data_IF_238940838806
#
_entry.id   IF_238940838806
#
_cell.length_a   1.000
_cell.length_b   1.000
_cell.length_c   1.000
_cell.angle_alpha   90.00
_cell.angle_beta   90.00
_cell.angle_gamma   90.00
#
_symmetry.space_group_name_H-M   'P 1'
#
loop_
_entity.id
_entity.type
_entity.pdbx_description
1 polymer ?
#
# COMPACT_ATOMS: atom_id res chain seq x y z
N UNK A 1 -9.59 8.47 -34.12
CA UNK A 1 -9.26 7.24 -34.09
C UNK A 1 -8.32 6.70 -35.40
N UNK A 2 -8.14 7.45 -36.75
CA UNK A 2 -7.08 7.28 -37.49
C UNK A 2 -6.68 8.05 -37.86
N UNK A 3 -5.25 8.09 -37.88
CA UNK A 3 -4.41 9.35 -37.67
C UNK A 3 -4.30 9.73 -39.70
N UNK A 4 -3.19 11.13 -40.38
CA UNK A 4 -3.54 11.15 -41.74
C UNK A 4 -2.98 10.11 -42.06
N UNK A 5 -2.19 9.20 -41.48
CA UNK A 5 -1.13 8.25 -42.41
C UNK A 5 -2.42 6.76 -42.35
N UNK A 6 -3.78 7.18 -41.22
CA UNK A 6 -4.28 5.60 -41.62
C UNK A 6 -3.72 4.75 -40.37
N UNK A 7 -3.15 5.24 -39.66
CA UNK A 7 -2.90 4.70 -38.66
C UNK A 7 -3.62 4.61 -37.32
N UNK A 8 -3.81 3.75 -36.42
CA UNK A 8 -4.63 3.78 -35.14
C UNK A 8 -3.89 5.50 -34.32
N UNK A 9 -4.33 6.21 -33.73
CA UNK A 9 -3.91 6.77 -32.80
C UNK A 9 -3.56 6.90 -31.25
N UNK A 10 -4.33 5.81 -30.81
CA UNK A 10 -4.45 5.49 -29.55
C UNK A 10 -3.99 3.77 -29.15
N UNK A 11 -4.14 3.27 -28.17
CA UNK A 11 -3.26 1.81 -28.06
C UNK A 11 -4.23 0.81 -28.88
N UNK A 12 -3.02 0.12 -29.20
CA UNK A 12 -3.30 -0.70 -30.27
C UNK A 12 -1.95 -2.20 -30.26
N UNK A 13 -2.41 -3.00 -30.69
CA UNK A 13 -1.53 -4.13 -31.16
C UNK A 13 -0.71 -4.27 -31.91
N UNK A 14 1.08 -4.69 -31.64
CA UNK A 14 1.94 -3.88 -32.56
C UNK A 14 2.36 -4.80 -33.46
N UNK A 15 2.10 -6.34 -33.32
CA UNK A 15 2.10 -7.39 -33.92
C UNK A 15 0.73 -8.17 -34.54
N UNK A 16 -0.46 -7.55 -34.11
CA UNK A 16 -1.90 -8.10 -34.86
C UNK A 16 -2.34 -7.12 -35.32
N UNK A 17 -2.39 -6.09 -36.37
CA UNK A 17 -2.91 -4.92 -36.61
C UNK A 17 -4.32 -5.34 -36.60
N UNK A 18 -5.04 -6.65 -36.94
CA UNK A 18 -6.03 -6.56 -36.96
C UNK A 18 -6.81 -7.06 -35.19
N UNK A 19 -6.47 -6.80 -34.65
CA UNK A 19 -6.51 -6.69 -33.10
C UNK A 19 -7.02 -5.80 -32.84
N UNK A 20 -8.64 -5.42 -32.30
CA UNK A 20 -9.09 -3.83 -32.15
C UNK A 20 -9.34 -4.08 -31.10
N UNK A 21 -9.40 -5.00 -29.90
CA UNK A 21 -10.32 -4.72 -28.62
C UNK A 21 -9.13 -4.07 -27.79
N UNK A 22 -8.24 -3.70 -27.82
CA UNK A 22 -7.77 -2.64 -26.78
C UNK A 22 -7.75 -1.25 -27.53
N UNK A 23 -8.03 -0.66 -28.33
CA UNK A 23 -8.44 0.06 -29.11
C UNK A 23 -9.85 0.51 -28.73
N UNK A 24 -10.90 -0.26 -28.66
CA UNK A 24 -12.15 -0.24 -28.56
C UNK A 24 -12.58 0.05 -26.83
N UNK A 25 -11.58 -0.41 -25.88
CA UNK A 25 -11.90 -0.74 -24.78
C UNK A 25 -11.27 0.61 -24.52
N UNK A 26 -9.78 1.36 -24.92
CA UNK A 26 -9.31 2.82 -24.40
C UNK A 26 -10.69 3.41 -24.94
N UNK A 27 -11.43 3.66 -26.21
CA UNK A 27 -12.39 4.50 -26.31
C UNK A 27 -13.67 4.02 -25.23
N UNK A 28 -13.99 2.87 -25.36
CA UNK A 28 -15.78 2.70 -23.73
C UNK A 28 -15.41 3.98 -22.74
N UNK A 29 -13.08 3.33 -22.24
CA UNK A 29 -12.72 4.18 -21.09
C UNK A 29 -12.87 5.63 -20.94
N UNK A 30 -12.40 6.28 -22.57
CA UNK A 30 -12.28 7.41 -22.88
C UNK A 30 -13.58 8.18 -22.77
N UNK A 31 -14.68 7.59 -23.65
CA UNK A 31 -16.18 7.86 -23.33
C UNK A 31 -16.99 7.69 -21.87
N UNK A 32 -16.45 7.19 -21.13
CA UNK A 32 -16.86 6.91 -19.71
C UNK A 32 -16.12 8.19 -19.09
N UNK A 33 -14.85 8.67 -19.19
CA UNK A 33 -14.21 9.63 -18.56
C UNK A 33 -14.50 10.82 -19.71
N UNK A 34 -15.78 10.79 -20.26
CA UNK A 34 -16.13 12.39 -21.02
C UNK A 34 -15.44 12.38 -22.12
N UNK A 35 -13.70 12.12 -22.19
CA UNK A 35 -13.61 12.39 -23.49
C UNK A 35 -11.89 11.67 -23.64
N UNK A 36 -10.99 11.95 -24.64
CA UNK A 36 -9.53 11.13 -24.58
C UNK A 36 -8.85 11.99 -23.71
N UNK A 37 -8.82 13.09 -23.85
CA UNK A 37 -8.37 14.42 -23.01
C UNK A 37 -8.01 14.29 -21.59
N UNK A 38 -9.03 13.64 -21.16
CA UNK A 38 -9.29 13.54 -19.41
C UNK A 38 -8.67 11.81 -19.06
N UNK A 39 -7.76 11.14 -20.14
CA UNK A 39 -7.07 9.80 -19.90
C UNK A 39 -5.60 10.58 -19.53
N UNK A 40 -5.22 11.29 -19.99
CA UNK A 40 -4.13 12.27 -19.59
C UNK A 40 -3.89 12.29 -17.75
N UNK A 41 -2.48 11.91 -17.57
CA UNK A 41 -2.03 12.03 -16.06
C UNK A 41 -2.95 11.00 -15.41
N UNK A 42 -3.88 9.84 -15.91
CA UNK A 42 -4.84 9.06 -14.95
C UNK A 42 -3.52 7.93 -14.06
N UNK A 43 -3.70 8.24 -13.26
CA UNK A 43 -3.20 6.86 -12.29
C UNK A 43 -3.22 5.54 -12.90
N UNK A 44 -2.43 4.51 -12.99
CA UNK A 44 -2.60 3.48 -13.24
C UNK A 44 -3.30 2.73 -12.76
N UNK A 45 -3.34 2.54 -10.96
CA UNK A 45 -4.14 1.98 -10.13
C UNK A 45 -5.43 2.14 -10.13
N UNK A 46 -6.43 3.54 -10.83
CA UNK A 46 -7.51 3.75 -10.96
C UNK A 46 -8.17 3.15 -12.06
N UNK A 47 -7.63 3.04 -13.66
CA UNK A 47 -7.38 2.21 -14.25
C UNK A 47 -7.68 0.62 -14.12
N UNK A 48 -7.09 -0.14 -13.15
CA UNK A 48 -6.93 -1.14 -12.73
C UNK A 48 -8.22 -1.63 -11.52
N UNK A 49 -8.58 -0.79 -11.00
CA UNK A 49 -10.03 -0.65 -9.87
C UNK A 49 -10.75 -0.49 -10.93
N UNK A 50 -10.79 0.69 -12.33
CA UNK A 50 -12.07 0.41 -12.73
C UNK A 50 -12.57 -0.61 -13.74
N UNK A 51 -11.11 -1.58 -14.30
CA UNK A 51 -11.50 -2.65 -14.93
C UNK A 51 -11.53 -3.96 -14.26
N UNK A 52 -11.41 -4.27 -13.01
CA UNK A 52 -11.35 -5.56 -12.23
C UNK A 52 -11.96 -5.20 -10.98
N UNK A 53 -12.73 -4.47 -10.69
CA UNK A 53 -13.43 -4.25 -9.25
C UNK A 53 -12.80 -4.04 -8.10
N UNK A 54 -11.65 -4.48 -7.96
CA UNK A 54 -10.10 -4.35 -7.12
C UNK A 54 -10.34 -3.32 -6.12
N UNK A 55 -9.59 -3.21 -4.91
CA UNK A 55 -9.08 -2.44 -3.95
C UNK A 55 -7.32 -2.30 -4.35
N UNK A 56 -7.36 -0.55 -4.61
CA UNK A 56 -6.43 -0.22 -4.58
C UNK A 56 -5.24 -0.11 -3.30
N UNK A 57 -4.09 -0.18 -3.78
CA UNK A 57 -2.96 0.35 -2.34
C UNK A 57 -1.83 0.88 -3.10
N UNK A 58 -1.58 1.82 -2.61
CA UNK A 58 -0.02 2.75 -2.82
C UNK A 58 0.84 2.79 -1.86
N UNK A 59 2.06 2.73 -2.57
CA UNK A 59 3.40 3.24 -2.16
C UNK A 59 4.31 4.10 -2.54
N UNK A 60 4.65 5.14 -1.58
CA UNK A 60 5.69 5.52 -1.89
C UNK A 60 7.16 5.60 -1.85
N UNK A 61 8.47 5.42 -2.18
CA UNK A 61 9.08 5.11 -1.25
C UNK A 61 10.62 5.93 -0.86
N UNK A 62 10.44 7.45 -2.03
CA UNK A 62 10.89 8.71 -1.49
C UNK A 62 10.11 9.84 -0.87
N UNK A 63 9.29 9.49 -0.81
CA UNK A 63 8.39 10.54 -0.19
C UNK A 63 9.19 10.78 0.99
N UNK A 64 9.39 11.84 1.41
CA UNK A 64 9.58 12.88 3.01
C UNK A 64 8.44 12.98 3.84
N UNK A 65 7.45 12.88 2.92
CA UNK A 65 6.36 13.23 4.11
C UNK A 65 5.42 12.14 4.30
N UNK A 66 5.62 10.92 4.08
CA UNK A 66 4.66 9.34 4.35
C UNK A 66 5.85 8.80 5.70
N UNK A 67 5.33 8.28 6.39
CA UNK A 67 5.94 7.37 7.69
C UNK A 67 5.37 5.42 6.88
N UNK A 68 4.66 5.55 5.65
CA UNK A 68 4.98 4.09 5.32
C UNK A 68 6.05 3.55 4.81
N UNK A 69 7.17 3.92 5.55
CA UNK A 69 8.27 2.99 5.06
C UNK A 69 8.03 1.62 5.86
N UNK A 70 7.36 1.08 4.99
CA UNK A 70 7.26 -1.00 5.15
C UNK A 70 8.96 -0.66 5.14
N UNK A 71 9.56 -1.66 6.10
CA UNK A 71 10.99 -1.91 6.02
C UNK A 71 11.44 -2.40 5.13
N UNK A 72 12.25 -2.62 4.42
CA UNK A 72 13.01 -3.26 3.35
C UNK A 72 12.35 -4.96 2.77
N UNK A 73 12.75 -5.25 3.98
CA UNK A 73 12.21 -6.53 4.43
C UNK A 73 10.57 -7.55 3.97
N UNK A 74 10.00 -6.53 4.59
CA UNK A 74 8.46 -6.48 5.03
C UNK A 74 7.80 -6.10 3.46
N UNK A 75 8.34 -5.33 2.79
CA UNK A 75 8.14 -4.70 1.21
C UNK A 75 7.77 -5.78 0.61
N UNK A 76 9.53 -6.80 0.44
CA UNK A 76 9.26 -7.78 -0.20
C UNK A 76 8.18 -9.06 0.06
N UNK A 77 8.15 -9.36 1.20
CA UNK A 77 7.17 -10.20 1.98
C UNK A 77 5.74 -10.21 1.33
N UNK A 78 5.34 -8.94 1.23
CA UNK A 78 4.54 -8.04 1.24
C UNK A 78 4.09 -7.78 -0.59
N UNK A 79 5.36 -8.15 -1.78
CA UNK A 79 4.79 -8.29 -2.91
C UNK A 79 5.17 -9.99 -3.58
N UNK A 80 6.03 -10.42 -3.14
CA UNK A 80 5.65 -12.13 -2.76
C UNK A 80 4.34 -12.29 -2.76
N UNK A 81 3.49 -12.30 -1.61
CA UNK A 81 2.16 -12.51 -0.76
C UNK A 81 1.04 -11.57 -1.84
N UNK A 82 1.06 -10.21 -2.53
CA UNK A 82 0.50 -10.26 -3.52
C UNK A 82 0.76 -11.03 -5.03
N UNK A 83 1.59 -11.02 -5.59
CA UNK A 83 1.65 -11.90 -6.45
C UNK A 83 1.34 -13.87 -6.32
N UNK A 84 1.77 -14.14 -5.70
CA UNK A 84 0.80 -15.15 -5.10
C UNK A 84 -0.61 -15.47 -4.69
N UNK A 85 -0.87 -14.10 -4.63
CA UNK A 85 -2.80 -13.85 -4.25
C UNK A 85 -2.86 -13.69 -5.98
N UNK A 86 -2.28 -13.28 -6.70
CA UNK A 86 -2.98 -12.81 -7.88
C UNK A 86 -3.04 -11.39 -7.86
N UNK A 87 -2.79 -10.27 -7.16
CA UNK A 87 -2.84 -8.95 -7.00
C UNK A 87 -2.00 -8.30 -8.38
N UNK A 88 -2.90 -7.43 -9.34
CA UNK A 88 -2.11 -6.29 -10.22
C UNK A 88 -1.05 -5.58 -9.73
N UNK A 89 0.44 -5.77 -10.17
CA UNK A 89 1.45 -4.63 -9.36
C UNK A 89 1.71 -3.87 -10.34
N UNK A 90 1.70 -2.62 -10.03
CA UNK A 90 2.42 -1.71 -11.39
C UNK A 90 3.45 -0.91 -10.37
N UNK A 91 4.45 -0.36 -11.16
CA UNK A 91 5.22 0.82 -10.51
C UNK A 91 5.84 1.90 -11.13
N UNK A 92 6.41 3.04 -10.97
CA UNK A 92 6.97 4.19 -11.84
C UNK A 92 8.31 4.82 -11.05
N UNK A 93 9.12 5.62 -11.69
CA UNK A 93 9.64 6.73 -11.84
C UNK A 93 8.96 7.81 -11.89
N UNK A 94 8.77 8.59 -10.53
CA UNK A 94 8.58 10.20 -11.00
C UNK A 94 9.02 10.83 -12.01
N UNK A 95 8.52 11.86 -12.52
CA UNK A 95 9.21 12.87 -13.22
C UNK A 95 9.17 13.63 -12.80
N UNK A 96 10.26 14.68 -12.32
CA UNK A 96 10.58 16.31 -11.75
C UNK A 96 9.97 16.98 -12.19
N UNK A 97 9.75 17.24 -13.52
CA UNK A 97 8.84 18.57 -14.59
C UNK A 97 8.39 17.39 -15.65
N UNK A 98 7.81 18.26 -16.64
CA UNK A 98 7.14 18.26 -17.75
C UNK A 98 7.66 17.03 -19.16
N UNK A 99 9.14 16.73 -18.44
CA UNK A 99 9.39 15.62 -19.47
C UNK A 99 8.83 13.76 -19.07
N UNK A 100 7.62 13.71 -19.84
CA UNK A 100 7.08 12.38 -19.72
C UNK A 100 8.18 11.75 -20.75
N UNK A 101 8.44 10.20 -19.79
CA UNK A 101 8.65 8.98 -20.91
C UNK A 101 10.30 9.67 -21.38
N UNK A 102 11.35 9.70 -20.78
CA UNK A 102 12.96 10.00 -20.98
C UNK A 102 13.71 8.82 -20.29
N UNK A 103 14.11 8.25 -21.30
CA UNK A 103 14.64 6.82 -21.11
C UNK A 103 16.07 7.54 -20.15
N UNK A 104 16.43 6.59 -19.53
CA UNK A 104 17.74 6.88 -18.76
C UNK A 104 18.67 5.77 -19.33
N UNK A 105 20.06 6.24 -18.54
CA UNK A 105 21.26 5.29 -18.89
C UNK A 105 21.18 3.99 -18.34
N UNK A 106 20.39 3.96 -17.14
CA UNK A 106 20.29 2.12 -17.15
C UNK A 106 19.06 1.52 -17.50
N UNK A 107 18.84 2.37 -18.53
CA UNK A 107 17.10 1.83 -19.27
C UNK A 107 16.08 2.15 -19.09
N UNK A 108 15.90 2.24 -17.45
CA UNK A 108 14.60 2.58 -17.21
C UNK A 108 14.52 3.82 -18.00
N UNK A 109 12.58 4.35 -18.10
CA UNK A 109 11.88 5.29 -18.33
C UNK A 109 11.33 5.92 -17.45
N UNK A 110 11.29 7.44 -17.38
CA UNK A 110 10.78 7.73 -16.27
C UNK A 110 9.49 8.48 -16.54
N UNK A 111 8.71 8.71 -15.91
CA UNK A 111 7.16 9.17 -15.79
C UNK A 111 6.31 8.11 -16.64
N UNK A 112 6.99 6.66 -16.66
CA UNK A 112 6.44 5.36 -17.37
C UNK A 112 6.05 4.65 -15.72
N UNK A 113 4.72 3.64 -16.55
CA UNK A 113 4.30 2.72 -15.56
C UNK A 113 5.03 1.29 -16.02
N UNK A 114 5.54 0.42 -15.28
CA UNK A 114 6.00 -0.90 -15.30
C UNK A 114 4.86 -1.76 -14.54
N UNK A 115 5.15 -2.82 -15.16
CA UNK A 115 4.21 -4.38 -14.62
C UNK A 115 5.48 -5.09 -13.87
N UNK A 116 4.59 -5.60 -12.57
CA UNK A 116 5.56 -6.40 -11.64
C UNK A 116 4.62 -7.61 -11.76
N UNK A 117 5.45 -8.61 -12.52
CA UNK A 117 4.80 -9.77 -13.50
C UNK A 117 5.40 -10.99 -12.47
N UNK A 118 6.04 -11.04 -11.84
CA UNK A 118 6.93 -11.93 -10.97
C UNK A 118 7.90 -11.78 -9.75
N UNK A 119 8.53 -12.87 -9.18
CA UNK A 119 9.56 -12.76 -8.04
C UNK A 119 10.43 -14.37 -7.87
N UNK A 120 11.24 -14.35 -7.73
CA UNK A 120 12.27 -15.29 -7.54
C UNK A 120 12.98 -15.51 -6.27
N UNK A 121 13.25 -16.36 -5.56
CA UNK A 121 14.19 -16.15 -4.47
C UNK A 121 15.43 -17.19 -4.93
N UNK A 122 16.91 -16.65 -5.00
CA UNK A 122 17.98 -17.33 -5.31
C UNK A 122 18.23 -18.41 -4.55
N UNK A 123 18.34 -19.58 -4.68
CA UNK A 123 19.34 -20.30 -3.80
C UNK A 123 20.40 -20.17 -3.49
N UNK A 124 21.27 -19.73 -2.20
CA UNK A 124 22.36 -19.31 -2.12
C UNK A 124 22.28 -20.53 -1.23
N UNK A 125 24.12 -20.75 -0.89
CA UNK A 125 24.63 -21.84 -0.10
C UNK A 125 26.00 -20.56 0.48
N UNK A 126 25.98 -19.47 0.58
CA UNK A 126 26.75 -19.01 1.42
C UNK A 126 26.32 -17.93 2.14
N UNK A 127 26.49 -18.47 3.54
CA UNK A 127 26.15 -18.22 5.19
C UNK A 127 25.87 -16.83 5.17
N UNK A 128 26.65 -15.91 4.21
CA UNK A 128 26.71 -14.17 4.44
C UNK A 128 25.38 -13.33 3.72
N UNK A 129 24.33 -14.18 3.56
CA UNK A 129 23.11 -13.15 2.60
C UNK A 129 21.72 -13.64 3.93
N UNK A 130 21.97 -13.22 4.55
CA UNK A 130 20.79 -13.75 5.44
C UNK A 130 19.18 -13.04 5.58
N UNK A 131 18.88 -12.09 4.59
CA UNK A 131 17.49 -12.24 4.35
C UNK A 131 16.87 -12.37 3.02
N UNK A 132 15.62 -12.75 2.71
CA UNK A 132 15.08 -12.96 1.32
C UNK A 132 15.31 -11.90 0.40
N UNK A 133 14.82 -10.76 0.35
CA UNK A 133 15.35 -9.37 -0.22
C UNK A 133 16.39 -9.12 -0.63
N UNK A 134 17.59 -9.75 -0.05
CA UNK A 134 18.85 -9.73 -1.05
C UNK A 134 18.99 -10.72 -1.88
N UNK A 135 18.40 -11.74 -2.05
CA UNK A 135 18.25 -12.68 -2.83
C UNK A 135 17.42 -12.58 -3.64
N UNK A 136 16.57 -11.70 -3.61
CA UNK A 136 14.66 -11.63 -4.38
C UNK A 136 15.82 -10.81 -5.58
N UNK A 137 14.83 -11.49 -6.64
CA UNK A 137 14.73 -10.62 -7.75
C UNK A 137 13.78 -10.51 -8.39
N UNK A 138 12.96 -9.45 -8.96
CA UNK A 138 11.69 -9.34 -9.48
C UNK A 138 11.63 -9.03 -10.94
N UNK A 139 10.79 -9.69 -11.85
CA UNK A 139 10.04 -9.77 -12.71
C UNK A 139 9.29 -8.47 -13.38
N UNK A 140 9.82 -7.84 -14.55
CA UNK A 140 8.71 -6.39 -14.40
C UNK A 140 8.87 -6.39 -16.30
N UNK A 141 8.02 -6.04 -16.46
CA UNK A 141 7.15 -5.50 -18.05
C UNK A 141 7.34 -4.16 -17.98
N UNK A 142 7.86 -3.68 -19.31
CA UNK A 142 7.17 -2.23 -20.28
C UNK A 142 6.85 -2.51 -21.13
N UNK A 143 5.39 -1.73 -20.87
CA UNK A 143 3.94 -2.53 -21.80
C UNK A 143 4.13 -1.49 -23.81
N UNK A 144 5.49 -1.24 -23.27
CA UNK A 144 5.74 -0.35 -25.03
C UNK A 144 6.15 -2.37 -25.71
N UNK A 145 6.45 -2.97 -24.88
CA UNK A 145 7.11 -4.59 -25.86
C UNK A 145 8.43 -4.08 -26.81
N UNK A 146 8.91 -3.34 -26.25
CA UNK A 146 10.46 -3.11 -26.83
C UNK A 146 11.67 -3.54 -26.29
N UNK A 147 12.77 -3.12 -26.74
CA UNK A 147 14.23 -3.06 -26.64
C UNK A 147 14.44 -2.43 -25.44
N UNK A 148 13.58 -1.44 -25.11
CA UNK A 148 13.99 -0.27 -23.90
C UNK A 148 14.27 -1.05 -22.23
N UNK A 149 14.68 -2.10 -21.65
CA UNK A 149 14.67 -2.52 -20.66
C UNK A 149 16.02 -2.05 -19.80
N UNK A 150 16.03 -2.64 -18.62
CA UNK A 150 16.59 -2.71 -17.40
C UNK A 150 18.35 -3.20 -18.39
N UNK A 151 19.40 -2.12 -17.91
CA UNK A 151 20.60 -2.55 -18.51
C UNK A 151 21.65 -2.84 -16.80
N UNK A 152 21.05 -2.86 -16.05
CA UNK A 152 21.69 -3.19 -14.64
C UNK A 152 21.48 -4.91 -14.46
N UNK A 153 22.08 -5.29 -12.86
CA UNK A 153 22.35 -6.48 -12.63
C UNK A 153 20.65 -7.29 -12.89
N UNK A 154 21.13 -8.80 -13.05
CA UNK A 154 20.14 -9.68 -13.49
C UNK A 154 19.20 -9.09 -14.94
N UNK A 155 19.54 -7.99 -15.58
CA UNK A 155 19.18 -7.95 -16.44
C UNK A 155 19.13 -8.48 -17.82
N UNK A 156 18.90 -8.35 -19.18
CA UNK A 156 18.95 -9.72 -20.07
C UNK A 156 20.38 -10.18 -20.47
N UNK A 157 21.06 -8.80 -21.01
CA UNK A 157 22.56 -8.83 -21.32
C UNK A 157 23.48 -9.94 -20.24
N UNK A 158 22.87 -9.61 -18.65
CA UNK A 158 24.03 -9.96 -17.53
C UNK A 158 24.48 -11.24 -17.83
N UNK A 159 25.65 -11.54 -17.73
CA UNK A 159 26.72 -12.87 -17.40
C UNK A 159 26.55 -13.72 -16.28
N UNK A 160 25.61 -13.13 -15.12
CA UNK A 160 25.14 -13.76 -13.92
C UNK A 160 24.08 -14.85 -14.24
N UNK A 161 23.30 -15.16 -15.27
CA UNK A 161 22.70 -15.84 -15.54
C UNK A 161 23.07 -17.15 -15.84
N UNK A 162 24.61 -16.90 -16.75
CA UNK A 162 25.74 -18.24 -16.96
C UNK A 162 25.55 -19.08 -15.36
N UNK A 163 25.89 -18.11 -14.41
CA UNK A 163 25.99 -18.76 -12.76
C UNK A 163 25.14 -19.90 -12.56
N UNK A 164 23.69 -19.45 -13.24
CA UNK A 164 22.63 -20.61 -12.59
C UNK A 164 22.88 -21.92 -13.76
N UNK A 165 21.87 -23.14 -12.97
CA UNK A 165 21.45 -24.30 -13.52
C UNK A 165 20.69 -24.00 -14.64
N UNK A 166 20.82 -25.14 -15.21
CA UNK A 166 19.92 -25.20 -16.25
C UNK A 166 18.30 -25.12 -15.93
N UNK A 167 18.14 -25.93 -14.84
CA UNK A 167 16.65 -26.07 -14.68
C UNK A 167 16.26 -24.77 -13.81
N UNK A 168 16.96 -23.79 -13.34
CA UNK A 168 16.88 -22.83 -12.48
C UNK A 168 16.91 -21.69 -13.80
N UNK A 169 17.53 -21.65 -14.78
CA UNK A 169 16.94 -20.58 -15.93
C UNK A 169 15.65 -21.11 -17.04
N UNK A 170 15.25 -22.37 -16.83
CA UNK A 170 13.94 -22.88 -17.68
C UNK A 170 12.90 -22.58 -16.80
N UNK A 171 13.12 -22.69 -15.45
CA UNK A 171 11.90 -21.99 -14.53
C UNK A 171 11.62 -20.70 -14.65
N UNK A 172 12.66 -20.09 -14.68
CA UNK A 172 12.61 -18.44 -14.36
C UNK A 172 12.21 -18.33 -16.11
N UNK A 173 12.48 -19.14 -16.91
CA UNK A 173 11.51 -18.37 -18.60
C UNK A 173 12.47 -17.51 -19.10
N UNK A 174 13.60 -17.16 -18.89
CA UNK A 174 14.34 -16.00 -19.19
C UNK A 174 14.86 -16.41 -20.78
N UNK A 175 14.26 -15.17 -21.43
CA UNK A 175 14.09 -14.98 -22.80
C UNK A 175 14.78 -13.84 -23.13
N UNK A 176 16.07 -14.21 -23.56
CA UNK A 176 16.60 -12.73 -24.11
C UNK A 176 16.24 -12.07 -25.42
N UNK A 177 14.72 -11.43 -25.38
CA UNK A 177 14.31 -10.54 -26.14
C UNK A 177 13.93 -9.59 -25.91
N UNK A 178 14.33 -8.36 -27.10
CA UNK A 178 13.37 -7.67 -27.12
C UNK A 178 11.86 -7.18 -26.65
N UNK A 179 11.23 -7.58 -26.04
CA UNK A 179 10.18 -7.79 -25.50
C UNK A 179 9.57 -7.25 -24.65
N UNK A 180 10.29 -6.34 -23.89
CA UNK A 180 10.20 -5.56 -22.88
C UNK A 180 9.62 -6.26 -21.10
N UNK A 181 10.27 -7.41 -21.37
CA UNK A 181 10.04 -8.37 -19.97
C UNK A 181 11.46 -7.96 -19.26
N UNK A 182 11.81 -7.89 -18.36
CA UNK A 182 13.16 -7.77 -17.74
C UNK A 182 13.11 -8.44 -16.41
N UNK A 183 14.57 -9.28 -15.67
CA UNK A 183 14.70 -9.00 -14.35
C UNK A 183 15.36 -7.84 -13.86
N UNK A 184 15.52 -7.91 -12.52
CA UNK A 184 16.42 -7.17 -11.64
C UNK A 184 16.10 -7.41 -10.16
N UNK A 185 17.36 -6.69 -10.01
CA UNK A 185 17.45 -7.19 -8.25
C UNK A 185 16.60 -6.46 -7.40
N UNK A 186 16.04 -6.89 -6.34
CA UNK A 186 14.81 -6.40 -5.22
C UNK A 186 15.33 -4.88 -4.75
N UNK A 187 16.65 -4.87 -4.51
CA UNK A 187 17.86 -3.56 -3.86
C UNK A 187 17.42 -2.55 -4.95
N UNK A 188 17.74 -2.93 -6.16
CA UNK A 188 17.55 -2.25 -7.52
C UNK A 188 16.10 -1.20 -7.63
N UNK A 189 15.04 -1.97 -7.32
CA UNK A 189 13.49 -1.76 -7.68
C UNK A 189 13.81 -0.44 -5.93
N UNK A 190 13.52 -1.02 -5.13
CA UNK A 190 13.84 -0.49 -4.19
C UNK A 190 14.32 1.23 -3.89
N UNK A 191 15.66 0.95 -4.74
CA UNK A 191 16.15 1.77 -4.98
C UNK A 191 15.98 3.37 -6.05
N UNK A 192 15.79 2.23 -7.29
CA UNK A 192 15.44 3.63 -8.60
C UNK A 192 14.22 3.93 -8.47
N UNK A 193 13.04 2.90 -8.14
CA UNK A 193 11.24 3.24 -8.17
C UNK A 193 11.05 4.73 -7.19
N UNK A 194 10.17 5.02 -7.28
CA UNK A 194 9.51 6.04 -6.35
C UNK A 194 8.19 5.54 -5.97
N UNK A 195 7.64 4.56 -6.64
CA UNK A 195 5.94 4.32 -6.08
C UNK A 195 5.56 3.04 -6.71
N UNK A 196 5.07 2.27 -6.05
CA UNK A 196 4.16 0.98 -5.99
C UNK A 196 2.94 0.88 -5.85
N UNK A 197 1.84 0.54 -6.70
CA UNK A 197 0.87 0.62 -6.52
C UNK A 197 0.27 -1.08 -6.85
N UNK A 198 -0.78 -1.39 -6.51
CA UNK A 198 -1.69 -2.87 -5.43
C UNK A 198 -2.81 -2.54 -6.03
N UNK A 199 -2.84 -3.15 -7.22
CA UNK A 199 -4.68 -3.50 -7.30
C UNK A 199 -5.07 -4.83 -6.59
N UNK A 200 -5.56 -5.19 -5.20
CA UNK A 200 -6.14 -6.89 -4.66
C UNK A 200 -7.15 -6.72 -5.52
N UNK A 201 -6.99 -8.03 -6.27
CA UNK A 201 -8.84 -8.47 -6.83
C UNK A 201 -9.28 -9.46 -6.33
N UNK A 202 -10.45 -9.26 -5.88
CA UNK A 202 -11.19 -10.05 -4.81
C UNK A 202 -11.37 -11.41 -6.17
N UNK A 203 -11.30 -12.46 -5.27
CA UNK A 203 -11.64 -14.21 -6.14
C UNK A 203 -13.25 -14.75 -7.22
N UNK A 204 -13.71 -13.44 -6.14
CA UNK A 204 -15.17 -13.45 -7.14
C UNK A 204 -15.12 -13.13 -8.53
N UNK A 205 -14.02 -12.35 -8.47
CA UNK A 205 -13.34 -11.63 -10.40
C UNK A 205 -12.63 -12.84 -10.78
N UNK A 206 -11.75 -13.70 -10.33
CA UNK A 206 -10.78 -14.55 -10.55
C UNK A 206 -11.24 -16.12 -10.99
N UNK A 207 -13.04 -16.16 -10.26
CA UNK A 207 -13.52 -17.38 -10.30
C UNK A 207 -13.85 -17.62 -11.93
N UNK A 208 -14.02 -16.64 -12.98
CA UNK A 208 -14.69 -16.71 -13.91
C UNK A 208 -13.45 -16.67 -14.76
N UNK A 209 -12.01 -16.04 -14.52
CA UNK A 209 -10.98 -15.78 -15.35
C UNK A 209 -9.64 -17.29 -15.60
N UNK A 210 -9.54 -18.10 -14.21
CA UNK A 210 -8.78 -19.18 -14.42
C UNK A 210 -8.35 -20.16 -13.33
N UNK A 211 -8.15 -21.49 -13.99
CA UNK A 211 -7.35 -22.08 -13.62
C UNK A 211 -7.37 -22.90 -12.36
N UNK A 212 -7.73 -24.89 -12.91
CA UNK A 212 -7.78 -25.12 -11.74
C UNK A 212 -6.48 -25.50 -11.30
N UNK A 213 -6.00 -25.32 -10.15
CA UNK A 213 -5.14 -25.32 -9.30
C UNK A 213 -5.94 -25.31 -8.15
N UNK A 214 -5.75 -26.66 -7.45
CA UNK A 214 -6.69 -27.22 -6.48
C UNK A 214 -6.03 -26.87 -4.99
N UNK A 215 -5.20 -26.23 -4.90
CA UNK A 215 -4.61 -25.16 -3.83
C UNK A 215 -5.02 -24.23 -3.38
N UNK A 216 -5.75 -23.31 -4.12
CA UNK A 216 -6.22 -22.26 -3.74
C UNK A 216 -7.00 -21.71 -2.51
N UNK A 217 -7.17 -22.34 -1.40
CA UNK A 217 -7.56 -22.43 -0.05
C UNK A 217 -7.71 -21.26 0.63
N UNK A 218 -7.22 -19.70 -0.04
CA UNK A 218 -7.01 -18.30 0.48
C UNK A 218 -7.89 -17.57 -0.21
N UNK A 219 -9.15 -17.55 0.17
CA UNK A 219 -9.98 -16.23 -0.42
C UNK A 219 -10.34 -15.08 0.09
N UNK A 220 -10.17 -14.21 -0.31
CA UNK A 220 -10.81 -12.22 0.07
C UNK A 220 -11.82 -12.65 0.16
N UNK A 221 -12.64 -12.57 1.44
CA UNK A 221 -14.48 -11.68 1.31
C UNK A 221 -14.38 -10.18 1.02
N UNK A 222 -15.13 -10.16 0.24
CA UNK A 222 -15.38 -8.83 -0.02
C UNK A 222 -16.47 -7.99 0.67
N UNK A 223 -16.64 -6.81 1.45
CA UNK A 223 -17.82 -6.43 2.16
C UNK A 223 -17.81 -5.60 1.47
N UNK A 224 -18.53 -4.49 1.19
CA UNK A 224 -18.96 -2.96 0.67
C UNK A 224 -19.70 -2.34 1.59
N UNK A 225 -20.11 -1.26 1.37
CA UNK A 225 -20.99 -0.41 2.03
C UNK A 225 -20.61 0.98 1.66
N UNK A 226 -22.11 0.98 1.16
CA UNK A 226 -22.28 2.69 0.45
C UNK A 226 -22.50 4.00 1.51
N UNK A 227 -22.37 4.77 1.28
CA UNK A 227 -22.40 6.17 2.48
C UNK A 227 -22.71 7.70 1.58
N UNK A 228 -22.88 8.54 2.46
CA UNK A 228 -23.08 9.93 2.06
C UNK A 228 -22.58 10.63 3.35
N UNK A 229 -21.82 11.62 3.28
CA UNK A 229 -21.70 12.73 4.08
C UNK A 229 -22.53 13.94 3.90
N UNK A 230 -23.05 14.53 4.97
CA UNK A 230 -24.18 15.47 4.55
C UNK A 230 -23.81 16.49 5.51
N UNK A 231 -23.79 17.99 5.02
CA UNK A 231 -23.69 18.90 5.66
C UNK A 231 -25.11 19.24 6.77
N UNK A 232 -24.36 19.71 8.21
CA UNK A 232 -24.97 19.63 8.85
C UNK A 232 -25.43 18.25 10.15
N UNK A 233 -25.48 17.64 9.51
CA UNK A 233 -25.66 15.72 9.57
C UNK A 233 -24.70 15.12 10.14
N UNK A 234 -23.32 14.34 9.13
CA UNK A 234 -22.99 13.49 9.86
C UNK A 234 -21.30 13.89 8.88
N UNK A 235 -21.50 14.92 8.43
CA UNK A 235 -19.87 15.77 7.78
C UNK A 235 -19.21 16.38 8.71
N UNK A 236 -18.90 15.06 9.57
CA UNK A 236 -18.06 15.88 10.76
C UNK A 236 -16.12 16.30 11.27
N UNK A 237 -15.99 16.38 9.78
CA UNK A 237 -14.63 17.09 9.39
C UNK A 237 -13.43 16.35 10.06
N UNK A 238 -12.10 16.48 9.48
CA UNK A 238 -10.95 16.24 11.09
C UNK A 238 -11.23 16.18 12.14
N UNK A 239 -10.02 15.44 12.97
CA UNK A 239 -10.04 15.46 14.36
C UNK A 239 -8.93 16.42 14.53
N UNK A 240 -7.89 16.61 13.90
CA UNK A 240 -7.18 17.83 14.47
C UNK A 240 -6.23 18.68 13.69
N UNK A 241 -6.95 19.64 13.25
CA UNK A 241 -6.38 21.09 12.51
C UNK A 241 -6.13 21.99 13.41
N UNK A 242 -5.28 22.33 13.72
CA UNK A 242 -4.84 23.44 14.74
C UNK A 242 -5.20 24.98 13.89
N UNK A 243 -6.49 25.64 14.95
CA UNK A 243 -7.02 27.18 14.62
C UNK A 243 -8.13 26.35 14.08
N UNK A 244 -8.74 25.74 13.66
CA UNK A 244 -10.00 25.62 13.09
C UNK A 244 -11.02 26.12 14.41
N UNK A 245 -12.17 26.52 14.16
CA UNK A 245 -13.30 26.86 15.29
C UNK A 245 -14.28 25.37 15.08
N UNK A 246 -14.37 24.66 13.97
CA UNK A 246 -15.44 23.45 13.98
C UNK A 246 -14.79 22.06 14.59
N UNK A 247 -14.09 22.23 15.10
CA UNK A 247 -13.17 20.89 15.86
C UNK A 247 -14.43 19.99 16.54
N UNK A 248 -15.31 20.29 16.32
CA UNK A 248 -16.45 19.52 17.35
C UNK A 248 -17.29 18.28 16.62
N UNK A 249 -17.11 18.03 15.52
CA UNK A 249 -17.98 16.66 14.80
C UNK A 249 -17.44 15.74 14.12
N UNK A 250 -16.08 15.50 14.76
CA UNK A 250 -15.37 14.17 14.23
C UNK A 250 -16.13 12.99 14.39
N UNK A 251 -16.42 12.63 15.41
CA UNK A 251 -17.64 11.76 16.17
C UNK A 251 -19.10 11.37 15.13
N UNK A 252 -19.76 12.48 14.62
CA UNK A 252 -20.87 12.36 13.88
C UNK A 252 -20.46 12.09 12.28
N UNK A 253 -19.09 11.44 12.34
CA UNK A 253 -18.98 10.57 11.07
C UNK A 253 -19.64 9.51 11.02
N UNK A 254 -19.80 8.99 9.63
CA UNK A 254 -20.27 7.31 9.67
C UNK A 254 -19.97 6.36 10.50
N UNK A 255 -20.24 5.75 11.48
CA UNK A 255 -19.00 4.64 11.88
C UNK A 255 -19.72 3.08 11.39
N UNK A 256 -18.19 2.50 10.96
CA UNK A 256 -18.94 1.23 10.91
C UNK A 256 -17.59 -0.06 11.55
N UNK A 257 -18.29 -0.68 12.29
CA UNK A 257 -18.20 -1.82 13.43
C UNK A 257 -17.83 -2.88 12.11
N UNK A 258 -16.40 -4.23 12.62
CA UNK A 258 -15.56 -4.95 12.26
C UNK A 258 -15.45 -5.74 12.78
N UNK A 259 -16.19 -6.79 12.80
CA UNK A 259 -15.78 -8.34 13.65
C UNK A 259 -14.98 -9.33 12.93
N UNK A 260 -13.72 -9.79 13.85
CA UNK A 260 -12.79 -10.46 13.38
C UNK A 260 -13.11 -11.75 13.94
N UNK A 261 -13.02 -12.75 13.85
CA UNK A 261 -13.17 -13.95 14.33
C UNK A 261 -11.82 -15.01 14.05
N UNK A 262 -11.61 -15.54 14.49
CA UNK A 262 -9.67 -15.60 14.74
C UNK A 262 -9.45 -16.92 13.66
N UNK A 263 -8.73 -17.28 13.24
CA UNK A 263 -8.39 -17.48 11.94
C UNK A 263 -7.42 -18.71 12.59
N UNK A 264 -8.43 -20.26 12.72
CA UNK A 264 -7.76 -21.15 13.03
C UNK A 264 -6.52 -22.06 12.74
N UNK A 265 -6.28 -21.32 11.07
CA UNK A 265 -5.51 -21.84 10.23
C UNK A 265 -3.77 -21.24 10.71
N UNK A 266 -4.29 -20.15 11.34
CA UNK A 266 -2.55 -19.00 11.60
C UNK A 266 -2.40 -19.08 13.00
N UNK A 267 -0.86 -19.91 13.33
CA UNK A 267 -0.28 -19.97 14.05
C UNK A 267 -0.26 -19.17 15.41
N UNK A 268 -0.36 -17.83 14.46
CA UNK A 268 0.04 -16.42 15.45
C UNK A 268 -1.28 -15.53 15.75
N UNK A 269 -2.67 -16.15 15.54
CA UNK A 269 -3.87 -16.12 15.97
C UNK A 269 -4.19 -14.25 15.21
N UNK A 270 -3.38 -14.02 14.16
CA UNK A 270 -3.92 -12.98 13.36
C UNK A 270 -4.31 -12.83 12.45
N UNK A 271 -5.41 -12.05 12.14
CA UNK A 271 -6.61 -11.69 11.37
C UNK A 271 -5.59 -10.70 10.20
N UNK A 272 -6.21 -10.65 9.08
CA UNK A 272 -5.49 -9.75 8.43
C UNK A 272 -6.82 -9.04 7.21
N UNK A 273 -6.56 -7.93 7.00
CA UNK A 273 -7.85 -7.24 6.25
C UNK A 273 -7.33 -5.92 5.26
N UNK A 274 -7.83 -5.79 4.60
CA UNK A 274 -8.01 -4.95 3.52
C UNK A 274 -8.94 -3.79 3.91
N UNK A 275 -8.96 -2.57 4.31
CA UNK A 275 -10.11 -1.21 4.75
C UNK A 275 -9.78 -0.08 3.37
N UNK A 276 -10.40 0.13 2.47
CA UNK A 276 -10.49 1.11 1.62
C UNK A 276 -11.68 1.85 1.42
N UNK A 277 -11.77 3.42 0.80
CA UNK A 277 -12.96 4.59 1.18
C UNK A 277 -12.41 5.17 -0.35
N UNK A 278 -13.50 5.12 -0.92
CA UNK A 278 -13.77 5.86 -2.60
C UNK A 278 -14.36 6.70 -1.88
N UNK A 279 -13.98 8.08 -2.70
CA UNK A 279 -15.21 9.01 -2.89
C UNK A 279 -16.06 8.68 -4.38
N UNK A 280 -17.15 9.33 -4.77
CA UNK A 280 -17.87 8.86 -5.88
C UNK A 280 -17.96 9.73 -6.46
N UNK A 281 -17.51 10.52 -7.79
CA UNK A 281 -17.75 11.58 -8.62
C UNK A 281 -18.81 12.57 -8.68
N UNK A 282 -18.84 13.88 -8.77
CA UNK A 282 -19.92 14.05 -8.30
C UNK A 282 -20.87 14.72 -9.61
N UNK A 283 -21.66 14.42 -10.09
CA UNK A 283 -22.22 14.17 -11.56
C UNK A 283 -21.93 13.65 -12.40
N UNK A 284 -22.45 14.53 -13.66
CA UNK A 284 -22.33 13.58 -14.93
C UNK A 284 -20.77 14.31 -15.71
N UNK A 285 -20.15 15.11 -14.97
CA UNK A 285 -19.03 15.96 -15.63
C UNK A 285 -18.06 15.15 -15.52
N UNK A 286 -17.20 14.60 -16.46
CA UNK A 286 -15.97 14.06 -15.85
C UNK A 286 -14.82 14.88 -15.95
N UNK A 287 -15.34 15.88 -15.84
CA UNK A 287 -14.41 17.03 -16.97
C UNK A 287 -13.05 17.67 -15.95
N UNK A 288 -13.55 17.38 -14.77
CA UNK A 288 -11.85 17.84 -13.60
C UNK A 288 -11.79 16.84 -12.61
N UNK A 289 -10.96 16.24 -12.01
CA UNK A 289 -10.11 15.51 -10.95
C UNK A 289 -9.78 16.32 -9.88
N UNK A 290 -10.23 17.91 -10.16
CA UNK A 290 -10.42 18.76 -9.09
C UNK A 290 -11.46 18.79 -8.18
N UNK A 291 -12.66 17.80 -8.22
CA UNK A 291 -13.62 17.98 -6.77
C UNK A 291 -13.54 16.78 -5.67
N UNK A 292 -12.44 15.84 -6.07
CA UNK A 292 -11.95 15.04 -4.76
C UNK A 292 -11.55 15.90 -3.45
N UNK A 293 -12.30 15.60 -2.62
CA UNK A 293 -12.06 16.02 -1.33
C UNK A 293 -10.86 15.17 -0.73
N UNK A 294 -9.76 15.87 0.51
CA UNK A 294 -9.18 15.27 1.27
C UNK A 294 -9.81 14.24 2.33
N UNK A 295 -9.69 12.87 2.15
CA UNK A 295 -10.12 11.86 3.22
C UNK A 295 -9.34 10.98 3.63
N UNK A 296 -9.64 10.14 4.86
CA UNK A 296 -9.08 9.22 5.40
C UNK A 296 -9.81 8.23 6.14
N UNK A 297 -9.39 7.26 6.36
CA UNK A 297 -9.64 5.84 7.07
C UNK A 297 -8.98 5.87 8.79
N UNK A 298 -9.99 6.17 9.64
CA UNK A 298 -9.47 5.47 10.85
C UNK A 298 -10.29 4.40 11.76
N UNK A 299 -8.85 3.70 12.02
CA UNK A 299 -9.52 2.13 12.66
C UNK A 299 -8.86 2.60 14.21
N UNK A 300 -10.31 2.09 14.68
CA UNK A 300 -9.99 1.72 16.28
C UNK A 300 -10.31 0.12 16.72
N UNK A 301 -9.95 -0.62 17.76
CA UNK A 301 -10.61 -1.61 18.40
C UNK A 301 -11.43 -0.95 19.85
N UNK A 302 -12.56 -1.76 19.20
CA UNK A 302 -13.54 -1.54 20.42
C UNK A 302 -13.44 -2.17 21.80
N UNK A 303 -13.11 -2.21 22.99
CA UNK A 303 -12.62 -2.65 24.26
C UNK A 303 -13.54 -4.07 24.34
N UNK A 304 -12.88 -4.81 24.96
CA UNK A 304 -13.79 -6.32 24.92
C UNK A 304 -15.07 -6.69 25.92
N UNK A 305 -15.26 -5.61 26.61
CA UNK A 305 -15.93 -5.24 28.00
C UNK A 305 -17.26 -4.38 27.43
N UNK A 306 -17.08 -3.97 25.85
CA UNK A 306 -17.77 -2.90 25.54
C UNK A 306 -19.23 -3.85 24.78
N UNK A 307 -20.12 -3.72 24.65
CA UNK A 307 -21.30 -4.70 23.55
C UNK A 307 -21.39 -4.00 22.86
N UNK A 308 -20.81 -4.95 21.66
CA UNK A 308 -20.90 -4.65 19.69
C UNK A 308 -21.95 -4.18 19.68
N UNK A 309 -22.98 -3.76 19.39
CA UNK A 309 -24.26 -2.94 17.96
C UNK A 309 -25.12 -2.58 19.67
N UNK A 310 -24.85 -2.51 20.81
CA UNK A 310 -25.74 -2.07 21.55
C UNK A 310 -25.74 -0.43 21.85
N UNK A 311 -25.18 0.14 21.01
CA UNK A 311 -24.69 1.22 21.56
C UNK A 311 -24.96 2.42 20.00
N UNK A 312 -25.35 3.14 19.66
CA UNK A 312 -25.75 4.17 18.50
C UNK A 312 -24.24 4.87 18.12
N UNK A 313 -23.41 5.17 19.17
CA UNK A 313 -22.15 6.00 18.90
C UNK A 313 -21.31 5.42 19.79
N UNK A 314 -20.20 4.88 19.10
CA UNK A 314 -19.05 4.33 20.16
C UNK A 314 -17.86 5.44 20.30
N UNK A 315 -18.19 6.21 21.79
CA UNK A 315 -17.47 6.91 21.97
C UNK A 315 -15.75 6.69 22.54
N UNK A 316 -15.06 7.10 22.92
CA UNK A 316 -13.29 7.42 22.90
C UNK A 316 -12.87 6.36 24.39
N UNK A 317 -13.74 6.24 25.24
CA UNK A 317 -14.28 5.46 26.57
C UNK A 317 -14.23 3.96 26.17
N UNK A 318 -14.89 3.78 24.33
CA UNK A 318 -15.29 2.63 24.17
C UNK A 318 -13.83 2.19 23.49
N UNK A 319 -13.24 3.05 22.57
CA UNK A 319 -12.50 2.41 22.04
C UNK A 319 -10.93 2.84 22.68
N UNK A 320 -9.75 2.05 21.89
CA UNK A 320 -8.57 2.12 21.83
C UNK A 320 -7.82 2.32 20.36
N UNK A 321 -7.02 3.81 19.72
CA UNK A 321 -6.88 3.98 18.38
C UNK A 321 -5.61 2.89 17.82
N UNK A 322 -5.43 2.07 16.87
CA UNK A 322 -5.38 1.19 16.14
C UNK A 322 -4.13 1.42 14.81
N UNK A 323 -5.11 2.13 13.94
CA UNK A 323 -4.35 3.43 12.80
C UNK A 323 -5.36 3.91 11.83
N UNK A 324 -4.43 4.81 10.85
CA UNK A 324 -5.33 5.77 10.22
C UNK A 324 -4.42 5.38 8.66
N UNK A 325 -5.11 5.56 7.23
CA UNK A 325 -4.56 5.79 6.07
C UNK A 325 -3.63 6.64 5.96
N UNK A 326 -2.89 7.31 6.56
CA UNK A 326 -1.68 8.04 6.62
C UNK A 326 -2.66 9.70 7.14
N UNK A 327 -2.14 10.66 6.53
CA UNK A 327 -2.52 11.86 6.54
C UNK A 327 -3.78 11.84 5.81
N UNK A 328 -4.66 13.29 5.79
CA UNK A 328 -6.06 13.39 5.09
C UNK A 328 -4.98 13.69 3.40
N UNK A 329 -5.56 12.86 2.43
CA UNK A 329 -4.73 13.04 1.21
C UNK A 329 -5.65 13.40 0.05
N UNK A 330 -5.86 14.59 -0.75
CA UNK A 330 -6.66 14.39 -2.00
C UNK A 330 -6.67 13.39 -3.26
N UNK A 331 -7.35 11.99 -2.82
CA UNK A 331 -7.04 11.05 -4.19
C UNK A 331 -8.78 10.39 -3.87
N UNK A 332 -9.11 10.01 -5.29
CA UNK A 332 -10.73 9.25 -5.45
C UNK A 332 -10.52 7.98 -4.33
N UNK A 333 -9.48 7.40 -4.07
CA UNK A 333 -9.20 5.87 -3.02
C UNK A 333 -8.24 6.26 -2.28
N UNK A 334 -8.16 6.11 -0.58
CA UNK A 334 -7.63 5.64 0.14
C UNK A 334 -7.35 4.36 0.85
N UNK A 335 -6.47 3.56 0.94
CA UNK A 335 -6.66 2.04 1.41
C UNK A 335 -5.36 1.68 2.54
N UNK A 336 -5.60 0.62 3.52
CA UNK A 336 -4.76 0.34 4.51
C UNK A 336 -4.73 -1.55 4.62
N UNK A 337 -3.82 -1.85 4.46
CA UNK A 337 -3.78 -3.12 4.86
C UNK A 337 -3.33 -3.32 6.35
N UNK A 338 -4.48 -4.06 7.04
CA UNK A 338 -4.40 -3.87 8.77
C UNK A 338 -3.92 -5.98 9.14
N UNK A 339 -2.75 -6.09 9.55
CA UNK A 339 -2.91 -7.57 9.97
C UNK A 339 -3.21 -7.37 11.42
N UNK A 340 -4.44 -7.83 12.59
CA UNK A 340 -4.39 -7.49 14.20
C UNK A 340 -5.09 -8.87 14.49
N UNK A 341 -5.51 -8.54 15.98
CA UNK A 341 -5.69 -9.71 16.73
C UNK A 341 -7.56 -10.25 16.44
N UNK A 342 -7.41 -11.04 16.42
CA UNK A 342 -9.35 -11.31 16.50
C UNK A 342 -9.72 -10.22 17.66
N UNK A 343 -11.24 -9.41 17.02
CA UNK A 343 -11.98 -8.57 17.78
C UNK A 343 -12.71 -7.81 17.08
N UNK A 344 -13.42 -6.80 17.58
CA UNK A 344 -14.14 -5.81 17.24
C UNK A 344 -13.70 -4.65 16.62
N UNK A 345 -13.52 -3.76 15.78
CA UNK A 345 -12.95 -3.15 15.16
C UNK A 345 -13.87 -2.02 15.00
N UNK A 346 -13.76 -0.62 15.18
CA UNK A 346 -14.42 0.67 14.77
C UNK A 346 -13.71 1.41 13.25
N UNK A 347 -14.37 1.04 11.92
CA UNK A 347 -13.89 2.33 11.06
C UNK A 347 -14.49 3.50 10.80
N UNK A 348 -13.74 4.74 10.97
CA UNK A 348 -14.52 5.74 10.71
C UNK A 348 -13.75 6.44 9.83
N UNK A 349 -14.51 6.38 8.13
CA UNK A 349 -13.92 7.24 7.04
C UNK A 349 -14.65 8.93 7.81
N UNK A 350 -14.31 9.56 6.83
CA UNK A 350 -14.25 11.03 7.24
C UNK A 350 -13.11 11.80 5.86
N UNK A 351 -13.90 13.50 5.84
CA UNK A 351 -12.88 14.22 5.39
C UNK A 351 -12.11 15.32 5.90
N UNK A 352 -11.08 16.14 5.92
CA UNK A 352 -10.33 16.74 6.43
C UNK A 352 -11.79 18.25 7.25
N UNK A 353 -12.21 18.11 6.07
CA UNK A 353 -13.19 19.79 6.39
C UNK A 353 -14.39 19.22 6.57
N UNK A 354 -15.01 20.13 7.47
CA UNK A 354 -16.80 19.64 8.06
C UNK A 354 -17.63 20.09 7.13
N UNK A 355 -18.89 19.76 7.21
CA UNK A 355 -20.30 19.91 5.78
C UNK A 355 -19.80 20.33 4.54
N UNK A 356 -18.59 19.48 4.34
CA UNK A 356 -18.51 19.06 3.23
C UNK A 356 -19.55 17.72 3.06
N UNK A 357 -20.00 17.70 1.67
CA UNK A 357 -21.17 17.03 0.81
C UNK A 357 -20.56 16.07 -0.14
N UNK A 358 -20.36 14.67 0.37
CA UNK A 358 -19.71 13.75 -0.58
C UNK A 358 -20.12 11.92 -0.33
N UNK A 359 -20.71 11.42 -1.77
CA UNK A 359 -20.98 9.86 -1.31
C UNK A 359 -19.66 9.01 -1.59
N UNK A 360 -19.76 8.44 -0.94
CA UNK A 360 -18.54 7.52 -0.65
C UNK A 360 -19.01 5.47 -0.85
N UNK A 361 -18.15 5.06 -0.96
CA UNK A 361 -18.04 3.76 -1.15
C UNK A 361 -17.05 3.01 -0.03
N UNK A 362 -16.72 2.22 0.87
CA UNK A 362 -16.38 1.97 1.70
C UNK A 362 -16.36 0.09 1.83
N UNK A 363 -15.12 0.07 1.42
CA UNK A 363 -15.06 -1.50 0.90
C UNK A 363 -13.92 -2.06 2.13
N UNK A 364 -14.16 -3.79 2.42
CA UNK A 364 -13.09 -4.46 3.40
C UNK A 364 -13.20 -5.96 2.80
N UNK A 365 -11.78 -6.28 2.43
CA UNK A 365 -11.48 -7.56 1.99
C UNK A 365 -10.53 -7.96 3.01
N UNK A 366 -11.14 -9.28 3.21
CA UNK A 366 -10.97 -10.03 5.14
C UNK A 366 -10.48 -11.51 4.27
N UNK A 367 -10.03 -12.05 4.89
CA UNK A 367 -9.66 -13.65 5.06
C UNK A 367 -10.92 -14.11 5.53
N UNK A 368 -10.86 -15.08 4.48
CA UNK A 368 -12.51 -16.05 4.31
C UNK A 368 -13.00 -16.15 5.80
N UNK A 369 -12.15 -16.52 6.59
CA UNK A 369 -13.02 -17.10 8.38
C UNK A 369 -13.59 -15.83 9.14
N UNK A 370 -13.78 -14.77 8.63
CA UNK A 370 -14.11 -13.49 9.19
C UNK A 370 -15.42 -13.12 9.03
N UNK A 371 -15.68 -13.13 10.02
CA UNK A 371 -17.36 -12.43 9.77
C UNK A 371 -17.59 -11.04 10.15
N UNK A 372 -17.16 -10.64 8.71
CA UNK A 372 -17.63 -9.08 9.04
C UNK A 372 -19.19 -8.60 9.17
N UNK A 373 -19.77 -8.35 10.27
CA UNK A 373 -20.76 -7.66 10.48
C UNK A 373 -20.85 -5.96 10.75
N UNK A 374 -21.19 -5.54 9.26
CA UNK A 374 -20.90 -3.89 9.62
C UNK A 374 -22.70 -3.46 9.43
N UNK A 375 -22.46 -2.14 11.06
CA UNK A 375 -23.48 -2.00 11.04
C UNK A 375 -22.58 -0.31 10.97
N UNK A 376 -24.03 0.61 10.28
CA UNK A 376 -23.61 1.73 9.91
C UNK A 376 -24.63 2.76 11.18
N UNK A 377 -24.00 3.56 11.55
CA UNK A 377 -24.95 4.22 12.65
C UNK A 377 -24.39 5.97 11.93
N UNK A 378 -25.71 6.24 12.04
CA UNK A 378 -25.81 8.00 11.41
C UNK A 378 -26.84 8.20 12.47
N UNK A 379 -26.26 9.76 12.89
CA UNK A 379 -26.71 10.23 13.85
C UNK A 379 -27.76 11.36 13.47
N UNK A 380 -28.91 10.84 14.45
CA UNK A 380 -30.20 12.38 14.80
C UNK A 380 -29.77 13.13 16.06
N UNK A 381 -30.20 14.24 15.38
CA UNK A 381 -29.94 15.30 16.62
C UNK A 381 -30.32 15.20 18.17
N UNK A 382 -30.93 14.33 18.43
CA UNK A 382 -31.48 14.14 20.07
C UNK A 382 -30.38 14.10 21.18
N UNK A 383 -28.92 13.33 21.13
CA UNK A 383 -28.51 13.72 22.71
C UNK A 383 -27.67 15.23 22.67
N UNK A 384 -27.73 15.42 23.94
CA UNK A 384 -27.12 16.09 24.63
C UNK A 384 -25.75 17.08 24.34
N UNK A 385 -25.29 18.46 24.38
CA UNK A 385 -24.76 18.69 23.96
C UNK A 385 -22.69 18.87 24.83
N UNK A 386 -23.49 18.44 26.05
CA UNK A 386 -22.30 18.38 26.91
C UNK A 386 -21.56 17.17 26.76
N UNK A 387 -22.36 16.16 26.28
CA UNK A 387 -21.59 14.42 26.37
C UNK A 387 -21.10 14.17 25.26
N UNK A 388 -21.67 15.37 24.18
CA UNK A 388 -20.50 15.81 22.40
C UNK A 388 -19.51 16.47 22.82
N UNK A 389 -19.34 17.53 23.65
CA UNK A 389 -17.96 17.94 24.51
C UNK A 389 -17.23 17.21 24.76
N UNK A 390 -17.39 16.17 25.99
CA UNK A 390 -16.47 15.64 26.11
C UNK A 390 -15.93 14.53 25.72
N UNK A 391 -16.68 14.25 24.87
CA UNK A 391 -16.31 12.87 23.33
C UNK A 391 -15.34 13.37 22.80
N UNK A 392 -15.10 14.43 22.58
CA UNK A 392 -14.32 15.53 21.04
C UNK A 392 -13.43 15.83 21.79
N UNK A 393 -12.90 16.36 23.02
CA UNK A 393 -11.49 16.45 23.64
C UNK A 393 -10.93 15.36 23.80
N UNK A 394 -11.65 14.28 24.14
CA UNK A 394 -11.00 12.79 24.54
C UNK A 394 -10.57 12.21 22.95
N UNK A 395 -10.98 12.19 22.02
CA UNK A 395 -10.82 11.83 20.95
C UNK A 395 -9.86 12.30 20.48
N UNK A 396 -9.31 13.72 20.03
CA UNK A 396 -8.26 14.36 19.65
C UNK A 396 -7.17 14.29 20.85
N UNK A 397 -7.12 13.81 22.16
CA UNK A 397 -6.13 13.77 23.34
C UNK A 397 -5.53 12.41 22.72
N UNK A 398 -6.56 11.04 22.70
CA UNK A 398 -6.48 10.26 22.12
C UNK A 398 -4.97 10.05 20.42
N UNK A 399 -5.25 10.85 19.33
CA UNK A 399 -4.89 11.08 18.38
C UNK A 399 -3.11 11.74 18.86
N UNK A 400 -3.64 12.66 19.83
CA UNK A 400 -2.13 13.66 20.38
C UNK A 400 -0.91 12.91 21.13
N UNK A 401 -1.52 11.59 22.05
CA UNK A 401 -1.12 10.76 22.27
C UNK A 401 -0.66 9.87 21.63
N UNK A 402 -0.46 9.41 20.41
CA UNK A 402 -0.23 8.43 19.47
C UNK A 402 0.45 9.25 18.24
N UNK A 403 0.41 10.46 17.96
CA UNK A 403 1.15 11.27 17.27
C UNK A 403 2.44 11.78 17.88
N UNK A 404 2.67 11.74 19.26
CA UNK A 404 3.57 11.54 19.63
C UNK A 404 5.03 10.34 19.92
N UNK A 405 3.84 9.25 19.95
CA UNK A 405 4.70 7.94 20.23
C UNK A 405 5.11 6.83 19.14
N UNK A 406 4.42 7.54 17.39
CA UNK A 406 4.86 7.26 16.18
C UNK A 406 6.34 6.98 16.18
N UNK A 407 7.10 7.80 17.01
CA UNK A 407 8.42 7.50 16.78
C UNK A 407 8.85 6.46 18.02
N UNK A 408 7.96 5.99 18.54
CA UNK A 408 8.39 4.84 19.10
C UNK A 408 7.49 3.42 18.51
N UNK A 409 6.64 3.73 17.68
CA UNK A 409 5.91 2.13 16.76
C UNK A 409 6.87 1.45 16.38
N UNK A 410 8.23 1.90 15.75
CA UNK A 410 8.98 1.09 15.17
C UNK A 410 9.74 0.26 15.92
N UNK A 411 9.64 0.61 17.56
CA UNK A 411 10.29 -0.61 18.00
C UNK A 411 9.11 -1.88 18.45
N UNK A 412 7.92 -1.62 18.30
CA UNK A 412 7.15 -2.44 18.60
C UNK A 412 6.53 -3.62 17.25
N UNK A 413 7.16 -2.76 16.19
CA UNK A 413 7.39 -3.92 15.10
C UNK A 413 8.37 -4.92 14.80
N UNK A 414 9.40 -4.69 15.73
CA UNK A 414 10.22 -5.06 15.72
C UNK A 414 10.36 -6.82 16.61
N UNK A 415 9.14 -6.18 17.91
CA UNK A 415 9.21 -7.43 18.53
C UNK A 415 7.36 -8.64 18.13
N UNK A 416 7.44 -8.12 16.74
CA UNK A 416 6.52 -8.92 15.89
C UNK A 416 6.71 -10.00 15.73
N UNK A 417 8.18 -9.76 14.80
CA UNK A 417 8.90 -10.72 14.14
C UNK A 417 10.17 -11.24 14.40
N UNK A 418 9.97 -11.72 15.73
CA UNK A 418 10.73 -13.04 15.83
C UNK A 418 11.98 -12.99 16.90
N UNK A 419 11.69 -13.37 18.48
CA UNK A 419 12.62 -13.87 19.04
C UNK A 419 12.49 -15.65 19.22
N UNK A 420 13.75 -16.18 18.85
CA UNK A 420 14.32 -17.77 19.11
C UNK A 420 15.54 -17.55 18.90
N UNK A 421 16.51 -18.16 19.27
CA UNK A 421 16.04 -18.89 21.00
C UNK A 421 17.52 -18.75 21.72
N UNK A 422 17.24 -18.90 22.85
CA UNK A 422 18.35 -18.99 24.24
C UNK A 422 19.33 -20.38 23.61
N UNK A 423 20.32 -19.88 23.62
CA UNK A 423 21.55 -21.21 23.60
C UNK A 423 22.41 -20.91 24.92
N UNK A 424 22.45 -21.69 26.06
CA UNK A 424 22.94 -22.07 27.29
C UNK A 424 24.14 -22.19 27.03
N UNK A 425 25.27 -21.23 27.19
CA UNK A 425 26.64 -21.74 27.25
C UNK A 425 27.41 -20.91 28.57
N UNK A 426 27.87 -22.39 29.67
CA UNK A 426 28.53 -21.94 30.55
C UNK A 426 29.70 -20.97 30.82
N UNK A 427 29.59 -20.32 31.67
CA UNK A 427 30.52 -19.20 31.69
C UNK A 427 32.56 -19.53 32.09
N UNK A 428 33.15 -19.20 30.68
CA UNK A 428 34.91 -19.40 31.32
C UNK A 428 34.86 -17.86 31.90
N UNK A 429 35.60 -18.64 33.11
CA UNK A 429 36.01 -17.59 34.09
C UNK A 429 37.67 -16.67 33.14
N UNK A 430 37.92 -15.35 33.14
CA UNK A 430 38.86 -14.96 32.78
C UNK A 430 39.59 -14.07 34.19
N UNK A 431 39.95 -14.94 35.32
CA UNK A 431 40.73 -14.84 36.37
C UNK A 431 42.71 -15.74 35.67
N UNK A 432 42.86 -15.33 34.85
CA UNK A 432 44.54 -15.19 34.80
C UNK A 432 44.86 -14.80 33.27
N UNK A 433 45.99 -13.36 33.62
CA UNK A 433 46.76 -13.14 32.59
C UNK A 433 46.86 -11.47 33.20
N UNK A 434 47.33 -11.07 34.19
CA UNK A 434 48.72 -10.07 33.93
C UNK A 434 49.45 -9.23 32.91
N UNK A 435 49.32 -8.39 33.74
CA UNK A 435 49.97 -7.38 34.09
C UNK A 435 51.05 -7.71 33.03
N UNK A 436 51.07 -6.24 32.54
CA UNK A 436 52.64 -5.67 32.00
C UNK A 436 52.77 -4.11 31.92
N UNK A 437 52.90 -3.22 32.20
CA UNK A 437 53.68 -2.02 31.75
C UNK A 437 53.31 -0.75 31.34
N UNK A 438 52.58 0.36 32.15
CA UNK A 438 52.79 1.77 32.13
C UNK A 438 54.51 2.33 31.71
N UNK A 439 54.43 3.07 30.62
CA UNK A 439 55.33 4.04 30.46
C UNK A 439 55.09 5.20 29.60
N UNK A 440 55.26 6.51 29.89
CA UNK A 440 55.31 7.77 30.20
C UNK A 440 54.83 8.13 28.54
N UNK A 441 53.57 9.07 28.64
CA UNK A 441 53.75 10.32 28.77
C UNK A 441 55.18 11.18 27.58
N UNK A 442 54.85 12.11 26.98
CA UNK A 442 55.21 13.32 26.93
C UNK A 442 54.49 14.40 25.65
N UNK A 443 54.65 15.57 26.30
CA UNK A 443 54.32 16.69 25.44
C UNK A 443 53.62 16.53 23.98
N UNK A 444 52.37 17.73 24.56
CA UNK A 444 51.81 19.36 24.31
C UNK A 444 52.82 19.88 22.90
N UNK A 445 51.65 20.45 22.31
CA UNK A 445 52.69 22.18 21.80
C UNK A 445 53.30 21.82 20.36
N UNK A 446 52.34 21.76 19.44
CA UNK A 446 52.44 23.38 18.54
C UNK A 446 51.34 23.48 17.03
N UNK A 447 50.95 24.39 17.09
CA UNK A 447 50.63 25.34 16.24
C UNK A 447 50.75 24.80 14.45
N UNK A 448 49.39 25.38 14.01
CA UNK A 448 49.57 26.22 12.80
C UNK A 448 50.48 26.08 12.07
N UNK A 449 50.15 25.91 10.45
CA UNK A 449 50.91 26.52 9.30
C UNK A 449 50.87 25.86 8.56
N UNK A 450 49.89 26.38 7.28
CA UNK A 450 50.45 26.19 5.76
C UNK A 450 50.69 24.80 5.52
N UNK A 451 49.54 24.22 4.38
CA UNK A 451 49.53 24.66 2.84
C UNK A 451 48.82 24.63 2.00
#
# INVERSE_FOLDING_TARGET
FISKHSRLWGARNQFELNEFWVSLLEKAYAKLNGNYANLGGGLPVNALTDMSGGIEQRFEFKSTIQHSHLVKEDLFDFIKSCIDYGSLLACSINAASSTAEMILENGLVIGHTYSITHYYIIPTTKENDNTLAKRAILRFRNPWGNSIEWKGKWGDADPIWNSLDAVTRKRLSIRRRDDGEFWMAFEDFYKEFDVMEVCHISPDTYDEISLDTEDAEHHWRLWFSTGTWRAGENSGGSCATPGCRHHCYYWRNPQFVLELTSCRRNRNQLCQFIVALMQKPKGNDVSLITDEQYIQIRIFRIKPYVKIFDKKVYGPDDVERIESTGPYVNRREVSLLLKTMSGAYLIIPSMADVDVEQDFILRIFSEDTNVGRTYVNIFRDDDDEETKRNLLQQYAAIDAQISKKSSLSFQYIRTLFGSRENVDIQPNDPSKQCEDEQVDKKQTILKKNSK
#
